data_IF_734579310168
#
_entry.id   IF_734579310168
#
_cell.length_a   1.000
_cell.length_b   1.000
_cell.length_c   1.000
_cell.angle_alpha   90.00
_cell.angle_beta   90.00
_cell.angle_gamma   90.00
#
_symmetry.space_group_name_H-M   'P 1'
#
loop_
_entity.id
_entity.type
_entity.pdbx_description
1 polymer ?
#
# COMPACT_ATOMS: atom_id res chain seq x y z
N UNK A 1 -23.40 37.27 20.87
CA UNK A 1 -23.60 36.40 21.43
C UNK A 1 -22.96 35.09 21.20
N UNK A 2 -21.39 35.15 21.13
CA UNK A 2 -20.46 34.37 20.44
C UNK A 2 -20.36 32.52 21.20
N UNK A 3 -20.52 31.83 20.87
CA UNK A 3 -20.01 30.45 21.14
C UNK A 3 -20.70 29.15 20.19
N UNK A 4 -20.22 29.16 18.79
CA UNK A 4 -19.85 28.31 18.15
C UNK A 4 -19.00 27.90 16.99
N UNK A 5 -17.69 28.02 17.23
CA UNK A 5 -16.82 28.29 16.20
C UNK A 5 -15.18 27.31 17.29
N UNK A 6 -15.38 26.57 17.49
CA UNK A 6 -13.60 25.37 18.02
C UNK A 6 -13.83 23.99 17.91
N UNK A 7 -14.92 23.31 17.37
CA UNK A 7 -14.99 22.00 17.57
C UNK A 7 -14.32 21.19 16.28
N UNK A 8 -14.08 22.08 15.00
CA UNK A 8 -14.08 21.49 13.80
C UNK A 8 -12.10 21.09 13.74
N UNK A 9 -11.30 21.59 14.55
CA UNK A 9 -10.23 21.68 14.24
C UNK A 9 -9.39 20.78 15.24
N UNK A 10 -9.93 20.17 15.83
CA UNK A 10 -8.95 18.80 16.60
C UNK A 10 -8.99 17.84 16.38
N UNK A 11 -10.20 17.05 15.41
CA UNK A 11 -10.24 15.82 14.78
C UNK A 11 -9.26 15.56 13.73
N UNK A 12 -8.96 16.84 12.67
CA UNK A 12 -8.04 16.66 11.90
C UNK A 12 -6.71 16.42 12.26
N UNK A 13 -5.95 16.57 13.48
CA UNK A 13 -4.74 16.24 14.02
C UNK A 13 -4.44 15.12 14.67
N UNK A 14 -5.70 14.48 14.66
CA UNK A 14 -5.13 12.83 15.80
C UNK A 14 -5.71 11.59 14.00
N UNK A 15 -5.68 11.91 12.76
CA UNK A 15 -5.59 11.02 12.01
C UNK A 15 -4.07 10.98 11.71
N UNK A 16 -3.56 11.88 11.70
CA UNK A 16 -1.91 11.59 11.34
C UNK A 16 -0.83 11.17 11.99
N UNK A 17 -1.07 9.82 12.68
CA UNK A 17 -0.51 8.85 13.30
C UNK A 17 -1.03 7.34 13.17
N UNK A 18 -1.29 6.73 12.38
CA UNK A 18 -1.06 5.76 12.04
C UNK A 18 0.32 5.52 10.79
N UNK A 19 1.50 5.15 11.67
CA UNK A 19 2.82 5.16 11.26
C UNK A 19 2.34 3.72 9.86
N UNK A 20 2.34 3.69 9.22
CA UNK A 20 2.13 2.38 7.81
C UNK A 20 3.89 2.07 7.88
N UNK A 21 3.82 1.02 7.87
CA UNK A 21 5.46 0.26 8.23
C UNK A 21 5.70 0.46 6.65
N UNK A 22 7.19 1.50 6.77
CA UNK A 22 8.16 1.79 5.97
C UNK A 22 7.71 0.71 4.62
N UNK A 23 7.78 1.24 3.43
CA UNK A 23 7.75 0.19 2.39
C UNK A 23 9.15 -0.57 2.02
N UNK A 24 10.07 -0.44 2.87
CA UNK A 24 11.58 -0.85 2.75
C UNK A 24 11.32 -1.79 3.31
N UNK A 25 10.96 -2.09 4.76
CA UNK A 25 10.67 -2.83 6.17
C UNK A 25 9.84 -3.92 5.61
N UNK A 26 8.57 -3.46 4.84
CA UNK A 26 7.70 -4.57 4.37
C UNK A 26 8.32 -5.44 3.38
N UNK A 27 8.87 -4.95 2.18
CA UNK A 27 10.06 -5.15 1.45
C UNK A 27 11.26 -6.40 1.89
N UNK A 28 11.57 -5.85 2.66
CA UNK A 28 13.14 -6.40 2.86
C UNK A 28 12.49 -7.91 4.08
N UNK A 29 11.43 -7.33 4.78
CA UNK A 29 10.66 -8.67 5.32
C UNK A 29 10.19 -9.78 4.70
N UNK A 30 8.86 -9.52 3.95
CA UNK A 30 8.98 -10.22 2.76
C UNK A 30 10.02 -11.13 1.79
N UNK A 31 11.11 -10.35 1.88
CA UNK A 31 12.20 -10.85 0.92
C UNK A 31 13.02 -11.98 2.23
N UNK A 32 13.08 -11.31 3.03
CA UNK A 32 13.91 -12.13 4.14
C UNK A 32 12.84 -13.99 4.26
N UNK A 33 11.70 -13.66 4.72
CA UNK A 33 10.61 -14.94 4.09
C UNK A 33 11.06 -15.85 3.43
N UNK A 34 10.84 -15.47 2.21
CA UNK A 34 11.70 -16.07 0.87
C UNK A 34 12.35 -16.74 0.64
N UNK A 35 13.56 -16.29 1.27
CA UNK A 35 15.10 -16.50 1.54
C UNK A 35 15.01 -17.86 2.56
N UNK A 36 14.76 -17.47 4.16
CA UNK A 36 13.89 -18.85 4.50
C UNK A 36 13.09 -19.68 3.97
N UNK A 37 11.95 -19.72 3.66
CA UNK A 37 11.69 -20.72 2.72
C UNK A 37 12.31 -21.64 1.54
N UNK A 38 13.35 -20.77 0.61
CA UNK A 38 14.17 -21.33 -0.19
C UNK A 38 14.99 -22.29 1.14
N UNK A 39 15.78 -21.70 1.76
CA UNK A 39 16.43 -21.92 2.62
C UNK A 39 15.67 -24.06 3.24
N UNK A 40 15.00 -23.52 3.78
CA UNK A 40 14.26 -24.71 4.26
C UNK A 40 14.04 -25.30 3.02
N UNK A 41 13.48 -25.35 1.86
CA UNK A 41 13.15 -26.27 1.12
C UNK A 41 14.62 -27.16 0.67
N UNK A 42 15.88 -26.31 0.54
CA UNK A 42 17.22 -26.77 0.18
C UNK A 42 17.50 -27.56 0.88
N UNK A 43 17.49 -27.17 2.88
CA UNK A 43 17.85 -28.32 3.75
C UNK A 43 17.12 -29.74 3.77
N UNK A 44 15.64 -29.56 2.90
CA UNK A 44 14.62 -30.58 3.29
C UNK A 44 15.28 -31.25 2.06
N UNK A 45 15.21 -30.88 0.99
CA UNK A 45 15.76 -31.92 -0.34
C UNK A 45 17.57 -32.57 0.11
N UNK A 46 18.06 -31.87 0.55
CA UNK A 46 19.66 -32.72 1.38
C UNK A 46 19.42 -33.43 2.26
N UNK A 47 18.36 -33.16 3.05
CA UNK A 47 17.93 -34.58 4.23
C UNK A 47 17.31 -35.50 3.34
N UNK A 48 16.27 -35.33 2.11
CA UNK A 48 16.03 -36.70 1.09
C UNK A 48 16.61 -37.24 0.79
N UNK A 49 18.32 -36.62 0.16
CA UNK A 49 18.83 -37.18 -0.61
C UNK A 49 19.80 -38.11 0.56
N UNK A 50 20.06 -37.37 1.81
CA UNK A 50 21.04 -38.41 2.70
C UNK A 50 20.35 -39.59 3.20
N UNK A 51 18.79 -39.00 3.28
CA UNK A 51 18.07 -40.85 3.58
C UNK A 51 18.07 -41.59 2.32
N UNK A 52 18.13 -41.18 1.05
CA UNK A 52 18.20 -42.25 -0.01
C UNK A 52 19.35 -42.89 -0.11
N UNK A 53 20.71 -42.07 0.02
CA UNK A 53 21.86 -42.55 -0.14
C UNK A 53 21.82 -43.81 0.90
N UNK A 54 21.84 -43.03 2.47
CA UNK A 54 21.70 -44.34 3.27
C UNK A 54 20.94 -45.70 3.19
N UNK A 55 19.94 -45.50 2.51
CA UNK A 55 18.53 -46.30 2.22
C UNK A 55 19.49 -47.17 1.01
N UNK A 56 19.91 -46.76 0.59
CA UNK A 56 21.20 -47.18 -0.70
C UNK A 56 22.27 -48.09 -0.14
N UNK A 57 22.81 -47.91 0.85
CA UNK A 57 24.07 -48.41 1.48
C UNK A 57 23.50 -49.67 2.20
N UNK A 58 22.24 -48.91 2.72
CA UNK A 58 21.55 -50.50 3.63
C UNK A 58 21.42 -51.67 2.63
N UNK A 59 20.31 -50.97 1.92
CA UNK A 59 20.21 -52.62 0.82
C UNK A 59 21.65 -53.27 0.15
N UNK A 60 22.56 -52.36 0.03
CA UNK A 60 24.06 -53.10 -0.77
C UNK A 60 24.65 -53.90 0.76
N UNK A 61 24.39 -54.20 2.05
CA UNK A 61 25.04 -54.37 2.77
C UNK A 61 24.27 -55.75 3.39
N UNK A 62 22.88 -56.17 3.01
CA UNK A 62 22.51 -57.61 2.76
C UNK A 62 22.74 -58.28 1.96
N UNK A 63 23.76 -58.25 1.18
CA UNK A 63 23.88 -59.81 0.46
C UNK A 63 25.31 -60.24 0.67
N UNK A 64 25.79 -60.85 1.84
CA UNK A 64 26.62 -61.68 1.90
C UNK A 64 26.59 -62.84 3.06
N UNK A 65 25.37 -63.84 3.01
CA UNK A 65 25.79 -65.07 3.88
C UNK A 65 26.90 -65.86 3.80
N UNK A 66 27.94 -66.28 5.28
CA UNK A 66 28.70 -67.38 4.87
C UNK A 66 28.48 -68.88 5.23
N UNK A 67 28.25 -69.80 4.88
CA UNK A 67 27.91 -71.07 4.64
C UNK A 67 28.61 -71.43 5.95
N UNK A 68 28.06 -72.54 7.03
CA UNK A 68 28.58 -73.53 8.08
C UNK A 68 29.29 -74.35 7.73
N UNK A 69 30.55 -74.27 8.81
CA UNK A 69 31.30 -76.10 9.63
C UNK A 69 31.22 -75.53 10.77
N UNK A 70 30.76 -77.00 11.16
CA UNK A 70 31.01 -77.41 12.47
C UNK A 70 31.72 -78.89 12.49
N UNK A 71 32.23 -79.67 13.97
CA UNK A 71 32.16 -79.38 15.31
C UNK A 71 33.43 -80.11 16.28
N UNK A 72 33.25 -79.64 17.46
CA UNK A 72 34.28 -80.50 18.45
C UNK A 72 34.50 -80.12 19.61
N UNK A 73 33.73 -80.79 20.55
CA UNK A 73 34.17 -81.58 21.63
C UNK A 73 35.06 -80.78 22.38
N UNK A 74 35.22 -80.48 23.99
CA UNK A 74 34.77 -81.10 25.25
C UNK A 74 35.31 -79.87 26.52
N UNK A 75 34.26 -80.62 27.63
CA UNK A 75 34.12 -80.07 28.92
C UNK A 75 35.35 -81.06 29.90
N UNK A 76 35.07 -80.72 31.34
CA UNK A 76 34.82 -79.67 32.12
C UNK A 76 35.75 -79.28 33.32
N UNK A 77 35.42 -78.65 34.70
CA UNK A 77 35.88 -79.20 35.86
C UNK A 77 35.42 -77.61 36.71
N UNK A 78 34.67 -77.14 37.42
CA UNK A 78 34.59 -77.37 38.84
C UNK A 78 35.40 -76.47 40.12
N UNK A 79 34.79 -75.79 40.82
CA UNK A 79 34.72 -76.30 42.20
C UNK A 79 34.82 -74.78 42.93
N UNK A 80 33.59 -74.39 43.17
CA UNK A 80 33.19 -74.25 44.92
C UNK A 80 34.45 -72.87 45.33
N UNK A 81 33.12 -72.34 46.12
CA UNK A 81 32.91 -71.81 47.80
C UNK A 81 34.27 -71.52 48.29
N UNK A 82 33.67 -70.82 49.76
CA UNK A 82 33.13 -70.22 50.37
C UNK A 82 33.58 -68.62 51.26
N UNK A 83 32.69 -67.69 51.73
CA UNK A 83 32.29 -67.86 53.29
C UNK A 83 33.63 -67.12 53.43
N UNK A 84 32.97 -65.37 54.49
CA UNK A 84 32.43 -64.90 55.66
C UNK A 84 33.16 -63.76 55.92
N UNK A 85 32.20 -62.68 56.31
CA UNK A 85 32.41 -62.09 57.15
C UNK A 85 33.24 -61.88 58.75
N UNK A 86 33.72 -60.62 59.21
CA UNK A 86 32.42 -60.13 59.92
C UNK A 86 33.22 -58.87 60.36
N UNK A 87 32.01 -58.09 60.52
CA UNK A 87 31.86 -56.94 61.86
C UNK A 87 33.17 -56.12 62.42
N UNK A 88 33.53 -55.02 62.46
CA UNK A 88 33.83 -53.93 63.70
C UNK A 88 33.53 -52.86 63.74
N UNK A 89 33.48 -52.16 63.77
CA UNK A 89 33.25 -50.53 64.58
C UNK A 89 34.35 -49.93 64.55
N UNK A 90 34.71 -48.92 63.95
CA UNK A 90 34.90 -47.57 65.26
C UNK A 90 35.22 -46.40 64.29
N UNK A 91 34.12 -44.99 65.38
CA UNK A 91 33.52 -44.09 65.10
C UNK A 91 34.63 -43.04 65.86
N UNK A 92 35.03 -41.97 64.76
CA UNK A 92 35.58 -41.25 65.39
C UNK A 92 37.23 -40.72 64.88
N UNK A 93 37.46 -39.81 63.57
CA UNK A 93 38.19 -39.22 63.10
C UNK A 93 37.55 -38.37 61.73
N UNK A 94 36.81 -38.41 61.28
CA UNK A 94 36.34 -37.76 60.19
C UNK A 94 35.44 -35.73 60.08
N UNK A 95 36.30 -35.01 61.31
CA UNK A 95 35.57 -33.72 61.29
C UNK A 95 36.86 -32.56 60.77
N UNK A 96 37.87 -32.99 60.66
CA UNK A 96 38.52 -31.57 60.40
C UNK A 96 39.50 -31.90 58.82
N UNK A 97 39.39 -33.39 57.88
CA UNK A 97 39.89 -33.45 56.54
C UNK A 97 38.61 -33.29 55.59
N UNK A 98 37.45 -33.10 55.53
CA UNK A 98 36.30 -32.24 54.89
C UNK A 98 36.52 -30.99 54.83
N UNK A 99 36.50 -30.12 55.85
CA UNK A 99 36.84 -28.65 55.62
C UNK A 99 37.89 -28.45 54.88
N UNK A 100 39.04 -29.15 54.80
CA UNK A 100 39.71 -28.80 53.83
C UNK A 100 39.95 -29.34 52.30
N UNK A 101 38.63 -30.27 52.35
CA UNK A 101 38.76 -30.98 51.09
C UNK A 101 37.52 -29.54 50.25
N UNK A 102 36.77 -29.23 51.13
CA UNK A 102 35.86 -28.64 50.12
C UNK A 102 36.70 -26.82 50.15
N UNK A 103 37.09 -26.58 50.87
CA UNK A 103 37.92 -25.31 50.33
C UNK A 103 39.17 -24.99 48.98
N UNK A 104 39.56 -26.56 49.17
CA UNK A 104 40.56 -27.02 47.36
C UNK A 104 39.26 -26.65 46.75
N UNK A 105 38.25 -27.90 46.55
CA UNK A 105 36.79 -28.02 45.94
C UNK A 105 36.50 -26.65 45.09
N UNK A 106 35.95 -25.48 46.26
CA UNK A 106 35.83 -23.99 45.99
C UNK A 106 36.75 -23.37 45.24
N UNK A 107 38.38 -23.90 45.68
CA UNK A 107 39.02 -22.85 45.18
C UNK A 107 39.11 -23.44 43.45
N UNK A 108 39.07 -24.59 43.17
CA UNK A 108 39.31 -24.67 42.31
C UNK A 108 38.20 -24.99 40.96
N UNK A 109 37.07 -24.55 41.62
CA UNK A 109 35.86 -24.48 40.96
C UNK A 109 36.23 -22.78 40.69
N UNK A 110 36.47 -21.64 41.44
CA UNK A 110 37.02 -20.53 41.16
C UNK A 110 37.43 -20.33 40.34
N UNK A 111 38.92 -21.00 40.30
CA UNK A 111 40.23 -21.46 39.26
C UNK A 111 39.57 -21.78 37.87
N UNK A 112 38.66 -22.36 37.86
CA UNK A 112 38.20 -22.97 36.46
C UNK A 112 37.34 -21.90 36.13
N UNK A 113 36.37 -21.31 36.89
CA UNK A 113 35.60 -20.55 36.02
C UNK A 113 36.50 -19.06 35.56
N UNK A 114 37.26 -19.15 36.28
CA UNK A 114 38.14 -17.71 36.17
C UNK A 114 38.66 -17.98 35.03
N UNK A 115 39.30 -19.37 34.86
CA UNK A 115 40.22 -19.77 33.52
C UNK A 115 38.67 -19.94 31.77
N UNK A 116 37.89 -19.65 32.35
CA UNK A 116 37.09 -19.70 30.86
C UNK A 116 36.20 -18.64 31.02
N UNK A 117 35.80 -17.87 32.06
CA UNK A 117 35.76 -16.22 31.41
C UNK A 117 37.17 -15.96 30.68
N UNK A 118 38.48 -15.93 31.25
CA UNK A 118 39.16 -15.29 30.58
C UNK A 118 39.44 -16.05 29.26
N UNK A 119 39.08 -17.08 28.89
CA UNK A 119 39.14 -17.95 27.69
C UNK A 119 37.75 -17.50 26.73
N UNK A 120 36.91 -16.86 27.28
CA UNK A 120 35.79 -16.53 26.43
C UNK A 120 36.01 -14.82 26.07
N UNK A 121 36.46 -14.61 27.06
CA UNK A 121 36.74 -13.03 26.95
C UNK A 121 37.73 -12.99 25.84
N UNK A 122 39.29 -13.97 25.74
CA UNK A 122 40.61 -13.76 24.64
C UNK A 122 39.50 -14.40 23.21
N UNK A 123 38.77 -15.61 23.27
CA UNK A 123 37.95 -15.56 22.22
C UNK A 123 36.74 -14.24 21.72
N UNK A 124 36.27 -14.26 22.49
CA UNK A 124 35.46 -12.56 21.62
C UNK A 124 35.90 -11.53 21.12
N UNK A 125 37.46 -11.29 22.00
CA UNK A 125 38.43 -10.38 21.39
C UNK A 125 39.28 -10.96 20.51
N UNK A 126 39.89 -12.26 20.21
CA UNK A 126 40.66 -12.83 19.09
C UNK A 126 39.33 -12.59 17.75
N UNK A 127 38.24 -12.86 18.31
CA UNK A 127 36.90 -13.17 17.24
C UNK A 127 36.79 -11.52 16.54
N UNK A 128 36.96 -10.05 17.30
CA UNK A 128 36.56 -9.36 17.43
C UNK A 128 37.09 -8.58 16.41
N UNK A 129 38.80 -9.04 16.57
CA UNK A 129 40.03 -8.23 15.46
C UNK A 129 39.82 -9.04 14.37
N UNK A 130 39.90 -10.37 14.35
CA UNK A 130 39.64 -11.62 13.23
C UNK A 130 38.80 -10.69 12.32
N UNK A 131 37.57 -10.62 12.83
CA UNK A 131 36.23 -9.60 12.19
C UNK A 131 36.71 -8.23 11.47
N UNK A 132 37.21 -7.60 12.23
CA UNK A 132 38.03 -5.92 11.81
C UNK A 132 38.94 -6.47 10.74
N UNK A 133 39.84 -7.20 10.78
CA UNK A 133 40.70 -7.38 9.72
C UNK A 133 40.15 -8.20 8.79
N UNK A 134 39.19 -9.06 8.96
CA UNK A 134 38.54 -9.42 7.62
C UNK A 134 37.44 -8.27 6.94
N UNK A 135 37.13 -7.29 7.77
CA UNK A 135 36.66 -6.49 6.69
C UNK A 135 37.68 -5.46 6.44
N UNK A 136 38.60 -4.95 7.01
CA UNK A 136 39.44 -3.69 6.15
C UNK A 136 40.52 -4.19 5.06
N UNK A 137 40.32 -5.60 5.04
CA UNK A 137 40.91 -6.51 4.19
C UNK A 137 40.40 -6.54 3.07
N UNK A 138 39.03 -7.23 3.02
CA UNK A 138 37.70 -7.55 1.91
C UNK A 138 37.59 -5.94 1.25
N UNK A 139 37.53 -5.40 2.33
CA UNK A 139 37.25 -4.03 1.17
C UNK A 139 38.66 -3.01 0.67
N UNK A 140 39.39 -2.69 1.31
CA UNK A 140 40.80 -2.78 0.40
C UNK A 140 40.72 -3.40 -1.08
N UNK A 141 40.96 -4.35 -0.61
CA UNK A 141 40.83 -5.32 -1.63
C UNK A 141 39.60 -5.03 -3.27
N UNK A 142 38.47 -5.14 -3.15
CA UNK A 142 37.36 -4.64 -3.36
C UNK A 142 37.58 -3.60 -4.30
N UNK A 143 38.17 -2.47 -3.14
CA UNK A 143 38.42 -0.79 -3.87
C UNK A 143 39.24 -1.00 -4.54
N UNK A 144 40.45 -1.41 -4.43
CA UNK A 144 41.56 -1.60 -5.94
C UNK A 144 41.61 -2.62 -6.82
N UNK A 145 40.31 -3.37 -7.08
CA UNK A 145 39.82 -4.20 -7.78
C UNK A 145 38.48 -3.41 -8.85
N UNK A 146 37.81 -2.22 -7.73
CA UNK A 146 36.70 -1.77 -8.32
C UNK A 146 37.31 -0.41 -8.96
N UNK A 147 38.88 0.06 -8.61
CA UNK A 147 39.54 1.00 -9.27
C UNK A 147 39.45 0.81 -11.04
N UNK A 148 40.04 -0.77 -10.77
CA UNK A 148 40.24 -1.24 -12.29
C UNK A 148 39.52 -1.64 -12.96
N UNK A 149 38.00 -1.36 -12.67
CA UNK A 149 37.13 -1.91 -13.06
C UNK A 149 36.42 -3.35 -13.59
N UNK A 150 37.06 -4.09 -12.29
CA UNK A 150 37.48 -5.45 -11.89
C UNK A 150 35.46 -5.82 -11.01
N UNK A 151 34.83 -5.35 -11.86
CA UNK A 151 33.61 -5.32 -10.90
C UNK A 151 33.15 -6.88 -10.47
N UNK A 152 33.42 -7.84 -11.14
CA UNK A 152 32.70 -9.34 -10.60
C UNK A 152 33.94 -9.62 -9.66
N UNK A 153 34.99 -9.20 -9.58
CA UNK A 153 35.70 -9.72 -8.49
C UNK A 153 36.14 -8.88 -7.40
N UNK A 154 35.73 -7.23 -7.77
CA UNK A 154 35.03 -6.86 -6.52
C UNK A 154 33.76 -6.99 -5.88
N UNK A 155 32.96 -7.27 -6.24
CA UNK A 155 31.52 -7.88 -5.95
C UNK A 155 31.80 -8.99 -4.97
N UNK A 156 33.05 -10.16 -4.98
CA UNK A 156 33.12 -11.12 -4.28
C UNK A 156 33.74 -10.41 -3.08
N UNK A 157 34.65 -9.64 -2.81
CA UNK A 157 35.52 -9.13 -1.37
C UNK A 157 34.57 -7.65 -1.11
N UNK A 158 33.68 -6.94 -1.45
CA UNK A 158 32.79 -6.40 -1.12
C UNK A 158 31.74 -7.33 -0.41
N UNK A 159 31.01 -7.96 -0.85
CA UNK A 159 30.09 -9.39 -0.24
C UNK A 159 30.55 -9.92 1.09
N UNK A 160 31.70 -10.26 0.86
CA UNK A 160 32.36 -10.68 2.33
C UNK A 160 32.40 -9.63 3.29
N UNK A 161 33.29 -8.30 2.94
CA UNK A 161 33.23 -7.34 3.56
C UNK A 161 31.73 -7.26 4.65
N UNK A 162 30.62 -7.03 3.45
CA UNK A 162 29.17 -6.75 3.68
C UNK A 162 28.33 -7.86 4.79
N UNK A 163 29.19 -8.94 5.05
CA UNK A 163 28.98 -10.05 5.67
C UNK A 163 29.26 -9.76 7.41
N UNK A 164 29.86 -8.36 7.77
CA UNK A 164 30.93 -7.98 8.86
C UNK A 164 29.67 -6.84 9.48
N UNK A 165 29.92 -6.80 10.73
CA UNK A 165 28.98 -5.50 11.25
C UNK A 165 28.99 -4.73 11.22
N UNK A 166 30.32 -3.98 10.57
CA UNK A 166 30.84 -2.95 10.02
C UNK A 166 30.27 -2.79 8.44
N UNK A 167 30.20 -3.79 7.88
CA UNK A 167 29.96 -3.79 6.36
C UNK A 167 28.74 -2.94 6.07
N UNK A 168 27.93 -3.71 7.35
CA UNK A 168 26.35 -3.70 6.68
C UNK A 168 25.72 -2.09 7.40
N UNK A 169 26.94 -1.38 7.82
CA UNK A 169 26.72 0.09 8.07
C UNK A 169 27.29 1.42 7.37
N UNK A 170 28.60 0.76 6.49
CA UNK A 170 28.80 1.65 5.37
C UNK A 170 28.03 1.49 4.66
N UNK A 171 27.48 2.47 4.07
CA UNK A 171 26.37 3.02 2.79
C UNK A 171 27.47 2.72 2.01
N UNK A 172 28.24 3.64 1.80
CA UNK A 172 29.25 3.79 0.29
C UNK A 172 29.78 2.11 0.20
N UNK A 173 30.34 1.51 0.83
CA UNK A 173 30.62 0.15 0.12
C UNK A 173 29.70 -0.14 -0.02
N UNK A 174 28.36 -0.55 0.75
CA UNK A 174 26.96 -1.06 0.13
C UNK A 174 26.59 -0.33 -1.28
N UNK A 175 26.90 0.74 -1.69
CA UNK A 175 26.54 1.49 -2.86
C UNK A 175 27.74 0.63 -3.68
N UNK A 176 29.06 0.82 -3.51
CA UNK A 176 29.97 -0.02 -4.39
C UNK A 176 29.36 -1.26 -4.57
N UNK A 177 29.18 -2.07 -3.94
CA UNK A 177 28.23 -3.16 -3.99
C UNK A 177 27.31 -3.38 -4.97
N UNK A 178 26.00 -2.70 -4.75
CA UNK A 178 25.01 -2.36 -5.71
C UNK A 178 25.46 -2.15 -7.08
N UNK A 179 26.54 -1.45 -7.45
CA UNK A 179 27.21 -0.88 -8.72
C UNK A 179 27.30 -2.34 -9.62
N UNK A 180 28.48 -3.12 -8.52
CA UNK A 180 29.27 -4.72 -8.76
C UNK A 180 27.92 -5.39 -9.17
N UNK A 181 26.64 -5.73 -8.17
CA UNK A 181 25.66 -6.68 -9.06
C UNK A 181 24.88 -6.19 -10.10
N UNK A 182 24.96 -4.66 -10.13
CA UNK A 182 23.82 -3.78 -11.75
C UNK A 182 25.19 -4.45 -13.26
N UNK A 183 26.14 -4.11 -12.86
CA UNK A 183 27.20 -4.34 -13.84
C UNK A 183 27.48 -5.86 -14.37
N UNK A 184 26.98 -6.75 -13.40
CA UNK A 184 26.99 -8.17 -13.48
C UNK A 184 25.16 -8.52 -13.50
N UNK A 185 24.23 -7.72 -13.93
CA UNK A 185 23.31 -8.11 -14.32
C UNK A 185 22.39 -9.06 -13.15
N UNK A 186 22.87 -8.88 -11.45
CA UNK A 186 22.52 -9.51 -11.19
C UNK A 186 20.80 -8.76 -9.43
N UNK A 187 20.18 -8.11 -10.91
CA UNK A 187 19.63 -7.41 -10.52
C UNK A 187 18.43 -7.50 -8.71
N UNK A 188 18.04 -8.85 -8.75
CA UNK A 188 17.75 -9.16 -7.50
C UNK A 188 18.74 -8.51 -5.91
N UNK A 189 19.48 -9.02 -6.17
CA UNK A 189 21.15 -8.63 -5.28
C UNK A 189 20.97 -7.09 -5.50
N UNK A 190 20.60 -6.34 -6.39
CA UNK A 190 21.29 -5.29 -6.56
C UNK A 190 20.14 -4.56 -5.85
N UNK A 191 18.90 -4.73 -6.47
CA UNK A 191 17.88 -4.62 -5.07
C UNK A 191 17.48 -4.15 -3.62
N UNK A 192 18.34 -5.66 -3.51
CA UNK A 192 18.62 -5.98 -1.76
C UNK A 192 19.49 -4.83 -1.30
N UNK A 193 20.36 -4.70 -1.78
CA UNK A 193 21.46 -3.91 -1.54
C UNK A 193 20.70 -2.17 -1.56
N UNK A 194 20.20 -1.74 -2.74
CA UNK A 194 19.29 -0.27 -2.31
C UNK A 194 18.48 -0.61 -1.35
N UNK A 195 17.45 -1.36 -1.23
CA UNK A 195 16.45 -1.32 0.33
C UNK A 195 17.69 -1.44 1.60
N UNK A 196 18.60 -2.45 2.31
CA UNK A 196 19.62 -2.44 2.98
C UNK A 196 20.28 -0.91 3.25
N UNK A 197 20.42 -0.34 1.67
CA UNK A 197 21.11 1.15 2.07
C UNK A 197 20.09 2.01 2.51
N UNK A 198 18.85 1.58 2.28
CA UNK A 198 17.84 2.76 2.98
C UNK A 198 17.06 2.34 3.91
N UNK A 199 17.23 1.34 4.68
CA UNK A 199 17.10 0.80 5.87
C UNK A 199 18.27 1.35 6.79
N UNK A 200 19.92 1.51 6.30
CA UNK A 200 20.25 2.39 7.30
C UNK A 200 20.50 3.74 6.76
N UNK A 201 20.12 4.52 5.81
CA UNK A 201 20.27 5.45 5.76
C UNK A 201 18.49 6.01 4.56
N UNK A 202 17.90 5.91 5.49
CA UNK A 202 16.56 6.63 4.78
C UNK A 202 16.20 7.52 3.89
N UNK A 203 17.11 8.74 4.04
CA UNK A 203 17.73 9.71 3.01
C UNK A 203 18.55 9.83 2.24
N UNK A 204 19.36 8.52 2.11
CA UNK A 204 20.31 8.47 0.82
C UNK A 204 19.74 8.55 -0.18
N UNK A 205 20.32 9.73 -1.23
CA UNK A 205 20.06 10.51 -2.29
C UNK A 205 19.99 9.50 -3.63
N UNK A 206 21.09 8.57 -3.38
CA UNK A 206 21.59 7.56 -4.47
C UNK A 206 21.10 6.44 -4.30
N UNK A 207 20.75 6.15 -3.49
CA UNK A 207 20.15 4.48 -3.30
C UNK A 207 18.42 4.89 -3.91
N UNK A 208 18.08 6.21 -3.15
CA UNK A 208 16.24 6.72 -3.45
C UNK A 208 15.83 6.76 -4.95
N UNK A 209 17.41 7.66 -5.55
CA UNK A 209 17.32 7.66 -7.09
C UNK A 209 17.44 6.34 -7.81
N UNK A 210 18.32 5.43 -7.68
CA UNK A 210 18.41 4.32 -8.42
C UNK A 210 17.18 3.59 -7.71
N UNK A 211 16.48 3.37 -7.03
CA UNK A 211 15.44 2.61 -6.63
C UNK A 211 14.46 2.97 -7.27
N UNK A 212 14.13 4.29 -7.41
CA UNK A 212 13.06 4.88 -8.59
C UNK A 212 12.91 4.17 -9.66
N UNK A 213 14.66 4.17 -9.94
CA UNK A 213 14.63 4.17 -12.00
C UNK A 213 14.75 2.51 -11.78
N UNK A 214 14.98 1.80 -10.58
CA UNK A 214 14.95 0.14 -10.77
C UNK A 214 13.29 -0.29 -11.48
N UNK A 215 12.33 0.80 -10.35
CA UNK A 215 10.87 0.43 -10.06
C UNK A 215 10.43 0.89 -11.91
N UNK A 216 10.87 1.93 -12.39
CA UNK A 216 10.30 2.50 -13.60
C UNK A 216 10.21 1.71 -14.48
N UNK A 217 12.23 1.32 -14.72
CA UNK A 217 12.49 0.17 -15.84
C UNK A 217 11.89 -0.93 -15.46
N UNK A 218 11.49 -1.30 -14.80
CA UNK A 218 10.31 -3.15 -14.44
C UNK A 218 8.70 -2.74 -14.94
N UNK A 219 8.52 -1.37 -15.02
CA UNK A 219 7.13 -1.06 -15.27
C UNK A 219 6.46 -1.31 -13.77
N UNK A 220 7.06 -1.38 -12.78
CA UNK A 220 6.25 -1.76 -11.51
C UNK A 220 5.80 -0.34 -10.45
N UNK A 221 4.72 -0.14 -11.14
CA UNK A 221 3.79 1.36 -11.04
C UNK A 221 3.30 1.31 -9.34
N UNK A 222 3.12 0.02 -8.91
CA UNK A 222 2.35 -0.05 -7.63
C UNK A 222 3.76 0.23 -6.66
N UNK A 223 4.78 -0.16 -6.75
CA UNK A 223 6.09 -0.40 -6.14
C UNK A 223 6.63 1.19 -6.28
N UNK A 224 6.51 1.87 -6.81
CA UNK A 224 6.58 3.27 -7.47
C UNK A 224 5.74 4.72 -6.70
N UNK A 225 4.41 3.40 -6.89
CA UNK A 225 3.15 4.68 -6.20
C UNK A 225 3.68 4.29 -4.81
N UNK A 226 4.03 3.51 -4.13
CA UNK A 226 4.19 3.23 -2.45
C UNK A 226 5.33 4.19 -2.06
N UNK A 227 6.63 4.05 -2.94
CA UNK A 227 7.69 4.84 -2.87
C UNK A 227 7.57 6.14 -3.00
N UNK A 228 6.90 7.20 -3.91
CA UNK A 228 6.58 8.46 -4.21
C UNK A 228 5.46 8.47 -3.16
N UNK A 229 4.62 7.70 -2.18
CA UNK A 229 3.73 8.23 -0.94
C UNK A 229 4.74 8.53 0.42
N UNK A 230 5.87 7.47 0.57
CA UNK A 230 6.45 7.05 1.40
C UNK A 230 7.24 8.20 1.96
N UNK A 231 7.94 9.35 0.61
CA UNK A 231 8.64 9.78 0.28
C UNK A 231 7.68 11.37 0.44
N UNK A 232 6.59 11.81 0.70
CA UNK A 232 5.96 12.67 -0.01
C UNK A 232 5.63 13.88 1.23
N UNK A 233 5.84 15.05 0.86
CA UNK A 233 6.46 16.13 2.09
C UNK A 233 7.63 16.05 3.09
N UNK A 234 8.51 15.07 1.72
CA UNK A 234 9.65 15.27 2.73
C UNK A 234 10.81 16.03 2.08
N UNK A 235 11.91 16.75 1.85
CA UNK A 235 12.83 16.75 1.19
C UNK A 235 13.61 15.78 0.04
N UNK A 236 13.31 14.29 0.38
CA UNK A 236 13.58 13.63 -0.56
C UNK A 236 12.55 13.55 -1.53
N UNK A 237 11.54 14.04 -1.75
CA UNK A 237 10.22 13.89 -2.84
C UNK A 237 10.83 14.76 -4.00
N UNK A 238 11.69 15.74 -3.74
CA UNK A 238 12.19 16.06 -5.02
C UNK A 238 13.00 15.08 -5.76
N UNK A 239 13.35 14.34 -5.57
CA UNK A 239 14.12 12.83 -6.14
C UNK A 239 12.88 12.10 -6.82
N UNK A 240 12.04 12.08 -6.56
CA UNK A 240 11.02 11.41 -7.47
C UNK A 240 9.80 12.28 -8.15
N UNK A 241 9.74 13.38 -7.58
CA UNK A 241 9.20 14.48 -8.74
C UNK A 241 9.23 14.17 -10.51
N UNK A 242 10.11 13.81 -11.10
CA UNK A 242 10.13 13.17 -12.68
C UNK A 242 9.26 11.71 -12.62
N UNK A 243 8.52 11.07 -11.52
CA UNK A 243 7.85 10.02 -11.69
C UNK A 243 6.79 10.28 -11.28
N UNK A 244 6.19 11.59 -10.25
CA UNK A 244 4.91 11.89 -10.24
C UNK A 244 3.92 12.16 -11.67
N UNK A 245 2.93 11.98 -11.23
CA UNK A 245 1.73 12.25 -12.55
C UNK A 245 0.94 13.74 -11.55
N UNK A 246 0.56 14.28 -12.49
CA UNK A 246 -0.54 15.55 -12.38
C UNK A 246 -2.12 15.13 -12.09
N UNK A 247 -2.50 15.65 -10.75
CA UNK A 247 -3.95 15.27 -10.74
C UNK A 247 -4.76 16.02 -11.91
N UNK A 248 -6.06 15.28 -12.73
CA UNK A 248 -6.48 15.60 -13.62
C UNK A 248 -7.11 17.35 -13.36
N UNK A 249 -7.57 17.75 -14.01
CA UNK A 249 -8.14 19.18 -14.37
C UNK A 249 -10.10 19.27 -15.24
N UNK A 250 -10.67 19.96 -14.56
CA UNK A 250 -11.80 20.28 -15.65
C UNK A 250 -12.34 21.51 -16.77
N UNK A 251 -12.68 20.95 -17.29
CA UNK A 251 -13.43 22.34 -18.54
C UNK A 251 -14.26 23.42 -17.66
N UNK A 252 -14.98 22.96 -16.66
CA UNK A 252 -16.06 24.10 -15.82
C UNK A 252 -15.41 24.09 -14.43
N UNK A 253 -15.39 25.13 -14.14
CA UNK A 253 -15.14 25.19 -12.92
C UNK A 253 -16.41 24.64 -11.68
N UNK A 254 -15.44 23.76 -10.47
CA UNK A 254 -16.65 23.48 -9.77
C UNK A 254 -17.48 24.30 -8.85
N UNK A 255 -19.24 23.93 -8.80
CA UNK A 255 -19.30 25.06 -8.34
C UNK A 255 -21.39 24.88 -8.60
N UNK A 256 -21.99 25.92 -8.51
CA UNK A 256 -23.45 25.42 -8.97
C UNK A 256 -23.97 26.08 -9.92
N UNK A 257 -24.80 25.52 -10.63
CA UNK A 257 -25.04 26.10 -12.12
C UNK A 257 -27.14 25.48 -11.89
N UNK A 258 -27.70 26.57 -13.08
CA UNK A 258 -28.70 26.24 -13.65
C UNK A 258 -28.96 25.84 -15.06
N UNK A 259 -28.07 24.80 -15.18
CA UNK A 259 -28.34 24.34 -17.07
C UNK A 259 -27.20 23.40 -16.79
N UNK A 260 -27.63 22.41 -17.45
CA UNK A 260 -26.56 21.47 -17.77
C UNK A 260 -25.81 21.49 -18.09
N UNK A 261 -24.24 20.73 -17.64
CA UNK A 261 -22.92 20.79 -17.92
C UNK A 261 -22.65 19.65 -18.90
N UNK A 262 -21.87 19.96 -19.76
CA UNK A 262 -20.96 18.80 -19.79
C UNK A 262 -19.08 19.41 -19.44
N UNK A 263 -18.39 18.45 -18.50
CA UNK A 263 -17.49 18.80 -18.17
C UNK A 263 -16.48 17.49 -18.80
N UNK A 264 -15.11 18.27 -19.04
CA UNK A 264 -14.43 17.56 -19.67
C UNK A 264 -13.43 17.52 -18.83
N UNK A 265 -12.27 16.64 -18.66
CA UNK A 265 -11.45 16.07 -17.99
C UNK A 265 -10.26 16.32 -18.84
N UNK A 266 -8.47 16.66 -18.22
CA UNK A 266 -7.56 16.46 -18.95
C UNK A 266 -6.94 16.26 -17.68
N UNK A 267 -5.66 15.45 -18.67
CA UNK A 267 -4.55 15.36 -18.16
C UNK A 267 -2.98 15.32 -18.69
N UNK A 268 -1.95 14.96 -18.46
CA UNK A 268 -0.80 14.65 -19.67
C UNK A 268 -0.94 13.97 -20.47
N UNK A 269 -0.70 14.29 -21.37
CA UNK A 269 -0.80 13.48 -22.90
C UNK A 269 -0.47 11.70 -23.03
N UNK A 270 0.14 11.39 -21.73
CA UNK A 270 0.50 10.06 -21.69
C UNK A 270 -0.18 9.08 -20.60
N UNK A 271 -1.24 9.85 -20.35
CA UNK A 271 -2.44 9.37 -19.02
C UNK A 271 -3.17 8.97 -19.57
N UNK A 272 -3.86 7.66 -18.85
CA UNK A 272 -5.29 7.76 -18.52
C UNK A 272 -5.75 7.90 -17.75
N UNK A 273 -7.12 8.58 -18.11
CA UNK A 273 -8.10 9.29 -16.93
C UNK A 273 -9.33 8.15 -16.48
N UNK A 274 -9.06 7.84 -14.72
CA UNK A 274 -10.22 7.18 -14.72
C UNK A 274 -11.36 8.11 -14.09
N UNK A 275 -12.76 8.03 -13.66
CA UNK A 275 -13.57 8.57 -12.84
C UNK A 275 -14.69 7.63 -12.21
N UNK A 276 -14.95 8.49 -11.01
CA UNK A 276 -16.63 8.38 -10.34
C UNK A 276 -17.10 9.42 -10.45
N UNK A 277 -18.87 9.29 -10.20
CA UNK A 277 -19.35 10.82 -10.14
C UNK A 277 -20.69 10.69 -8.69
N UNK A 278 -20.28 9.73 -8.03
CA UNK A 278 -20.82 9.63 -6.73
C UNK A 278 -19.93 9.59 -5.77
N UNK A 279 -18.56 9.96 -6.17
CA UNK A 279 -17.75 10.63 -4.45
C UNK A 279 -16.73 9.39 -4.33
N UNK A 280 -16.53 8.15 -4.75
CA UNK A 280 -16.40 7.05 -4.60
C UNK A 280 -14.80 7.11 -4.79
N UNK A 281 -13.83 6.55 -4.53
CA UNK A 281 -12.17 7.23 -5.04
C UNK A 281 -12.06 5.99 -6.28
N UNK A 282 -11.77 6.95 -7.07
CA UNK A 282 -12.00 6.18 -8.68
C UNK A 282 -10.02 5.46 -8.81
N UNK A 283 -9.86 4.29 -9.60
CA UNK A 283 -9.11 3.50 -9.54
C UNK A 283 -9.04 3.27 -10.86
N UNK A 284 -8.19 2.33 -11.33
CA UNK A 284 -8.16 1.55 -12.54
C UNK A 284 -9.09 0.58 -13.22
N UNK A 285 -10.31 -0.15 -11.99
CA UNK A 285 -11.33 -0.66 -12.30
C UNK A 285 -12.24 0.89 -12.49
N UNK A 286 -12.47 1.63 -12.14
CA UNK A 286 -13.45 2.70 -12.34
C UNK A 286 -13.83 2.55 -13.96
N UNK A 287 -14.35 3.56 -14.39
CA UNK A 287 -14.59 4.51 -15.73
C UNK A 287 -13.51 5.07 -16.06
N UNK A 288 -13.54 4.84 -17.46
CA UNK A 288 -12.05 5.45 -17.99
C UNK A 288 -13.14 6.27 -18.61
N UNK A 289 -12.20 7.70 -18.65
CA UNK A 289 -12.54 8.93 -19.59
C UNK A 289 -12.66 8.96 -20.91
N UNK A 290 -13.26 8.77 -21.91
CA UNK A 290 -13.34 8.49 -23.01
C UNK A 290 -13.84 10.05 -24.06
N UNK A 291 -14.93 10.59 -23.19
CA UNK A 291 -15.28 11.90 -23.95
C UNK A 291 -16.04 12.57 -22.42
N UNK A 292 -16.95 13.87 -23.00
CA UNK A 292 -17.42 14.90 -21.73
C UNK A 292 -18.30 14.08 -21.06
N UNK A 293 -18.10 14.62 -20.47
CA UNK A 293 -19.49 14.06 -18.64
C UNK A 293 -20.58 14.85 -18.60
N UNK A 294 -21.43 14.46 -18.87
CA UNK A 294 -22.97 14.77 -18.92
C UNK A 294 -23.24 15.13 -17.71
N UNK A 295 -23.32 16.22 -17.15
CA UNK A 295 -24.09 16.40 -15.51
C UNK A 295 -25.37 17.08 -15.47
N UNK A 296 -26.67 16.15 -15.13
CA UNK A 296 -27.91 16.75 -14.76
C UNK A 296 -27.95 17.38 -13.84
N UNK A 297 -29.72 17.67 -13.63
CA UNK A 297 -30.61 18.38 -12.29
C UNK A 297 -29.40 17.32 -11.23
N UNK A 298 -29.29 18.22 -9.89
CA UNK A 298 -29.14 17.12 -8.79
C UNK A 298 -27.22 17.53 -7.99
N UNK A 299 -27.30 16.90 -7.22
CA UNK A 299 -25.63 17.09 -7.10
C UNK A 299 -24.93 15.72 -7.29
N UNK A 300 -23.20 16.03 -7.99
CA UNK A 300 -22.53 15.39 -8.66
C UNK A 300 -21.13 15.48 -7.72
N UNK A 301 -20.75 14.58 -6.96
CA UNK A 301 -18.96 14.29 -6.64
C UNK A 301 -18.46 13.89 -7.46
N UNK A 302 -17.67 14.64 -8.68
CA UNK A 302 -16.70 13.81 -9.68
C UNK A 302 -15.70 14.49 -9.00
N UNK A 303 -15.01 12.70 -8.52
CA UNK A 303 -13.67 12.33 -8.64
C UNK A 303 -12.92 11.83 -10.02
N UNK A 304 -11.31 12.10 -9.88
CA UNK A 304 -11.02 11.51 -11.35
C UNK A 304 -9.27 11.25 -10.63
N UNK A 305 -9.18 10.44 -11.67
CA UNK A 305 -7.17 10.36 -11.27
C UNK A 305 -6.88 9.99 -12.72
N UNK A 306 -5.32 10.18 -13.04
CA UNK A 306 -4.92 10.22 -14.01
C UNK A 306 -4.03 8.99 -13.59
N UNK A 307 -3.27 8.00 -14.92
CA UNK A 307 -2.46 6.67 -14.77
C UNK A 307 -1.50 7.27 -15.87
N UNK A 308 -0.04 7.05 -15.57
CA UNK A 308 0.41 6.92 -16.57
C UNK A 308 0.79 5.45 -17.35
N UNK A 309 1.47 5.38 -18.38
CA UNK A 309 2.01 4.14 -18.86
C UNK A 309 2.48 3.14 -18.36
N UNK A 310 3.25 3.46 -17.43
CA UNK A 310 4.33 2.43 -16.26
C UNK A 310 3.00 2.44 -14.64
N UNK A 311 1.87 2.83 -14.64
CA UNK A 311 0.97 2.32 -13.56
C UNK A 311 1.14 4.03 -12.20
N UNK A 312 1.41 4.31 -12.77
CA UNK A 312 2.23 5.31 -11.40
C UNK A 312 0.51 6.53 -11.64
N UNK A 313 -0.10 6.60 -10.26
CA UNK A 313 -1.15 7.86 -10.34
C UNK A 313 -1.28 8.47 -9.90
N UNK A 314 -1.93 9.76 -10.01
CA UNK A 314 -1.72 10.83 -9.66
C UNK A 314 -2.56 11.15 -8.26
N UNK A 315 -2.36 12.37 -7.32
CA UNK A 315 -3.68 12.47 -6.77
C UNK A 315 -5.03 12.35 -7.21
N UNK A 316 -5.73 11.92 -6.64
CA UNK A 316 -7.46 12.17 -6.75
C UNK A 316 -7.82 13.75 -6.60
N UNK A 317 -7.92 14.09 -7.37
CA UNK A 317 -8.74 15.56 -8.23
C UNK A 317 -10.01 15.37 -7.35
N UNK A 318 -11.05 16.09 -6.99
CA UNK A 318 -12.54 16.05 -6.46
C UNK A 318 -13.31 17.66 -6.98
N UNK A 319 -14.15 17.22 -7.49
CA UNK A 319 -15.00 18.58 -8.14
C UNK A 319 -16.42 18.05 -7.55
N UNK A 320 -16.92 19.52 -6.82
CA UNK A 320 -18.28 19.17 -6.83
C UNK A 320 -18.96 20.33 -7.32
N UNK A 321 -20.24 19.21 -8.26
CA UNK A 321 -21.25 20.37 -8.98
C UNK A 321 -22.58 20.20 -8.41
N UNK A 322 -23.24 20.93 -8.25
CA UNK A 322 -24.84 21.41 -7.87
C UNK A 322 -25.79 21.87 -9.02
N UNK A 323 -26.43 21.15 -9.75
CA UNK A 323 -27.34 21.65 -11.09
C UNK A 323 -28.77 22.14 -10.41
N UNK A 324 -28.81 23.20 -10.52
CA UNK A 324 -30.33 23.48 -9.65
C UNK A 324 -31.04 24.04 -10.93
N UNK A 325 -32.06 23.77 -11.84
CA UNK A 325 -33.13 24.25 -12.67
C UNK A 325 -33.73 25.15 -11.97
N UNK A 326 -33.39 26.47 -12.85
CA UNK A 326 -34.97 27.81 -12.12
C UNK A 326 -35.78 27.34 -13.05
N UNK A 327 -37.29 27.51 -12.13
CA UNK A 327 -38.39 27.27 -12.69
C UNK A 327 -38.83 27.97 -13.45
N UNK A 328 -39.63 27.91 -14.96
CA UNK A 328 -40.00 29.24 -15.61
C UNK A 328 -40.80 30.08 -14.99
N UNK A 329 -40.98 31.15 -16.00
CA UNK A 329 -41.35 32.50 -15.15
C UNK A 329 -43.07 32.33 -15.27
N UNK A 330 -43.66 32.84 -14.52
CA UNK A 330 -45.37 32.54 -14.91
C UNK A 330 -45.66 33.17 -16.09
N UNK A 331 -46.92 32.35 -16.76
CA UNK A 331 -47.56 32.53 -18.14
C UNK A 331 -47.96 34.24 -17.79
N UNK A 332 -47.91 34.72 -18.97
CA UNK A 332 -48.79 36.09 -18.98
C UNK A 332 -50.32 35.98 -19.71
N UNK A 333 -51.28 36.07 -19.35
CA UNK A 333 -52.34 36.28 -19.64
C UNK A 333 -53.07 37.48 -20.28
N UNK A 334 -53.62 37.41 -21.41
CA UNK A 334 -54.25 38.24 -22.01
C UNK A 334 -55.79 38.31 -22.50
N UNK A 335 -56.77 38.97 -22.47
CA UNK A 335 -55.91 40.83 -22.33
C UNK A 335 -56.25 41.15 -20.38
N UNK A 336 -55.98 42.15 -20.03
CA UNK A 336 -55.83 42.32 -18.86
C UNK A 336 -57.24 42.12 -18.01
N UNK A 337 -57.25 41.95 -16.73
CA UNK A 337 -58.71 41.88 -15.91
C UNK A 337 -59.09 42.89 -16.24
N UNK A 338 -60.85 42.74 -16.50
CA UNK A 338 -61.65 43.38 -17.09
C UNK A 338 -62.67 43.26 -17.02
N UNK A 339 -64.08 44.10 -17.66
CA UNK A 339 -64.99 43.76 -18.21
C UNK A 339 -65.28 43.62 -20.10
N UNK A 340 -65.50 42.44 -20.75
CA UNK A 340 -65.22 42.58 -21.91
C UNK A 340 -66.56 41.91 -22.81
N UNK A 341 -66.69 41.82 -24.08
CA UNK A 341 -67.36 41.90 -24.63
C UNK A 341 -67.44 39.92 -24.49
N UNK A 342 -68.65 39.27 -24.72
CA UNK A 342 -68.55 38.12 -25.13
C UNK A 342 -67.74 37.56 -26.19
N UNK A 343 -67.52 36.65 -26.26
CA UNK A 343 -66.45 35.75 -26.97
C UNK A 343 -65.61 36.34 -27.18
N UNK A 344 -64.91 37.66 -26.67
CA UNK A 344 -63.29 37.91 -26.77
C UNK A 344 -62.26 36.71 -26.84
N UNK A 345 -61.17 36.96 -27.36
CA UNK A 345 -60.11 35.70 -27.05
C UNK A 345 -59.14 36.31 -25.78
N UNK A 346 -59.16 35.23 -25.10
CA UNK A 346 -57.84 34.98 -24.04
C UNK A 346 -56.76 34.28 -24.96
N UNK A 347 -55.83 34.85 -24.90
CA UNK A 347 -54.45 34.12 -25.00
C UNK A 347 -53.31 33.86 -23.44
N UNK A 348 -52.50 32.98 -23.86
CA UNK A 348 -51.79 32.42 -22.87
C UNK A 348 -50.58 32.70 -23.35
N UNK A 349 -49.25 33.36 -23.06
CA UNK A 349 -47.99 33.52 -23.68
C UNK A 349 -47.05 32.61 -22.84
N UNK A 350 -46.09 32.09 -22.72
CA UNK A 350 -44.86 31.68 -21.64
C UNK A 350 -43.98 31.88 -22.61
N UNK A 351 -42.71 31.25 -21.87
CA UNK A 351 -40.85 31.11 -22.43
C UNK A 351 -41.08 29.61 -23.42
N UNK A 352 -40.54 29.58 -24.09
CA UNK A 352 -40.58 28.79 -25.29
C UNK A 352 -40.03 27.84 -24.84
N UNK A 353 -40.55 26.60 -25.27
CA UNK A 353 -40.34 25.51 -24.77
C UNK A 353 -40.95 24.76 -23.42
N UNK A 354 -41.68 25.44 -23.16
CA UNK A 354 -42.53 25.19 -21.83
C UNK A 354 -44.31 24.80 -22.39
N UNK A 355 -44.83 23.79 -21.63
CA UNK A 355 -46.28 23.86 -21.54
C UNK A 355 -46.50 24.23 -20.55
N UNK A 356 -48.06 24.83 -21.30
CA UNK A 356 -48.88 25.80 -20.54
C UNK A 356 -50.42 24.53 -20.19
N UNK A 357 -50.48 25.16 -18.81
CA UNK A 357 -51.93 23.94 -18.30
C UNK A 357 -53.15 25.51 -18.13
N UNK A 358 -54.15 25.30 -17.62
CA UNK A 358 -54.67 26.34 -17.50
C UNK A 358 -56.12 25.68 -16.70
N UNK A 359 -57.02 26.94 -15.86
CA UNK A 359 -58.30 26.81 -15.40
C UNK A 359 -58.92 27.60 -15.55
N UNK A 360 -60.17 27.79 -15.58
CA UNK A 360 -61.07 28.91 -16.08
C UNK A 360 -61.77 29.16 -14.62
N UNK A 361 -62.06 28.18 -13.67
CA UNK A 361 -63.09 28.19 -12.73
C UNK A 361 -62.25 28.79 -11.46
N UNK A 362 -61.01 29.72 -11.65
CA UNK A 362 -59.86 29.90 -10.53
C UNK A 362 -59.60 28.80 -9.79
N UNK A 363 -59.83 27.55 -10.40
CA UNK A 363 -58.73 26.53 -9.47
C UNK A 363 -57.32 26.16 -9.71
N UNK A 364 -56.72 26.06 -9.03
CA UNK A 364 -55.20 25.99 -9.12
C UNK A 364 -54.70 25.32 -10.41
N UNK A 365 -54.69 25.14 -11.35
CA UNK A 365 -54.09 24.37 -12.23
C UNK A 365 -52.50 23.17 -12.02
N UNK A 366 -52.52 22.39 -12.76
CA UNK A 366 -51.92 20.91 -12.35
C UNK A 366 -51.51 20.49 -13.82
N UNK A 367 -50.54 19.66 -13.98
CA UNK A 367 -50.23 19.19 -15.22
C UNK A 367 -51.41 17.80 -15.86
N UNK A 368 -52.60 17.90 -15.11
CA UNK A 368 -53.41 17.18 -15.53
C UNK A 368 -54.98 18.23 -15.62
N UNK A 369 -54.34 19.70 -15.74
CA UNK A 369 -55.38 20.12 -16.28
C UNK A 369 -55.62 20.88 -17.63
N UNK A 370 -56.39 21.17 -18.43
CA UNK A 370 -56.50 21.41 -19.72
C UNK A 370 -55.16 22.07 -20.21
N UNK A 371 -54.37 21.54 -21.78
CA UNK A 371 -53.60 22.19 -21.90
C UNK A 371 -53.67 22.90 -23.02
N UNK A 372 -53.18 24.63 -23.03
CA UNK A 372 -53.38 25.31 -23.77
C UNK A 372 -52.71 25.07 -24.90
N UNK A 373 -53.40 25.31 -26.09
CA UNK A 373 -52.72 25.33 -27.55
C UNK A 373 -53.02 26.42 -28.38
N UNK A 374 -54.03 27.25 -28.39
CA UNK A 374 -54.51 28.28 -28.81
C UNK A 374 -55.82 29.00 -28.19
N UNK A 375 -55.64 30.48 -28.67
CA UNK A 375 -56.66 31.51 -27.93
C UNK A 375 -58.22 30.64 -27.99
N UNK A 376 -58.59 30.56 -27.10
CA UNK A 376 -59.99 30.08 -26.15
C UNK A 376 -60.83 31.34 -26.21
N UNK A 377 -62.32 31.54 -26.77
CA UNK A 377 -63.36 32.70 -25.98
C UNK A 377 -63.47 32.47 -24.91
N UNK A 378 -63.81 33.93 -24.87
CA UNK A 378 -64.28 34.71 -23.08
C UNK A 378 -65.44 33.26 -22.58
N UNK A 379 -65.64 32.85 -21.79
CA UNK A 379 -67.30 32.19 -21.51
C UNK A 379 -67.85 33.27 -20.68
N UNK A 380 -69.29 33.10 -21.08
CA UNK A 380 -70.47 34.25 -20.79
C UNK A 380 -70.21 34.35 -18.86
N UNK A 381 -70.43 35.34 -18.36
CA UNK A 381 -70.28 35.75 -16.69
C UNK A 381 -68.95 36.00 -16.11
N UNK A 382 -68.74 35.71 -14.77
CA UNK A 382 -67.41 36.27 -14.14
C UNK A 382 -66.46 35.07 -14.35
N UNK A 383 -65.58 34.93 -14.57
CA UNK A 383 -64.73 33.75 -14.74
C UNK A 383 -63.12 34.25 -14.14
N UNK A 384 -62.54 33.05 -13.71
CA UNK A 384 -61.00 33.63 -12.99
C UNK A 384 -59.90 32.25 -14.04
N UNK A 385 -59.40 33.20 -15.11
CA UNK A 385 -58.73 31.86 -15.48
C UNK A 385 -57.16 32.41 -14.78
N UNK A 386 -56.47 30.71 -14.35
CA UNK A 386 -55.03 30.44 -14.15
C UNK A 386 -54.67 29.37 -14.82
N UNK A 387 -53.31 29.81 -14.68
CA UNK A 387 -52.39 29.00 -16.19
C UNK A 387 -51.11 29.00 -15.38
N UNK A 388 -50.45 27.71 -15.48
CA UNK A 388 -48.60 27.45 -14.91
C UNK A 388 -48.43 27.00 -16.66
N UNK A 389 -47.26 27.24 -16.32
CA UNK A 389 -45.54 27.19 -17.45
C UNK A 389 -45.01 26.02 -16.74
N UNK A 390 -44.94 24.70 -17.60
CA UNK A 390 -44.23 23.40 -17.29
C UNK A 390 -42.93 23.44 -18.30
N UNK A 391 -41.35 23.43 -17.72
CA UNK A 391 -40.74 23.37 -18.42
C UNK A 391 -40.44 22.13 -19.06
N UNK A 392 -39.10 21.63 -19.54
CA UNK A 392 -38.42 20.18 -20.16
C UNK A 392 -38.35 19.53 -18.72
N UNK A 393 -37.43 20.45 -17.84
CA UNK A 393 -37.47 19.63 -16.39
C UNK A 393 -38.83 19.23 -15.14
N UNK A 394 -39.41 19.43 -16.03
CA UNK A 394 -41.14 19.05 -15.15
C UNK A 394 -41.15 19.87 -13.81
N UNK A 395 -40.12 21.55 -13.80
CA UNK A 395 -40.52 22.45 -13.07
C UNK A 395 -41.67 23.13 -13.83
N UNK A 396 -42.33 23.41 -12.23
CA UNK A 396 -43.64 24.37 -12.18
C UNK A 396 -43.42 26.44 -12.21
N UNK A 397 -44.06 26.82 -13.20
CA UNK A 397 -43.62 28.13 -12.40
C UNK A 397 -44.98 28.85 -11.53
N UNK A 398 -45.07 29.68 -10.59
CA UNK A 398 -46.09 30.57 -10.20
C UNK A 398 -47.38 30.42 -11.12
N UNK A 399 -48.54 30.46 -10.49
CA UNK A 399 -49.90 30.21 -10.88
C UNK A 399 -50.11 32.24 -11.26
N UNK A 400 -50.12 32.26 -12.81
CA UNK A 400 -50.71 33.15 -13.45
C UNK A 400 -51.98 33.83 -13.11
N UNK A 401 -52.86 34.71 -12.76
CA UNK A 401 -54.63 34.51 -12.53
C UNK A 401 -54.77 35.87 -13.16
N UNK A 402 -55.87 35.98 -13.34
CA UNK A 402 -56.98 37.01 -14.65
C UNK A 402 -58.41 36.60 -14.22
N UNK A 403 -58.84 37.77 -14.06
CA UNK A 403 -60.17 37.50 -13.37
C UNK A 403 -61.28 38.75 -14.96
N UNK A 404 -62.28 37.95 -15.19
CA UNK A 404 -62.84 38.31 -16.20
C UNK A 404 -64.41 38.11 -16.03
N UNK A 405 -65.17 39.44 -16.77
CA UNK A 405 -66.80 39.77 -16.43
C UNK A 405 -67.07 39.78 -18.00
N UNK A 406 -67.62 38.86 -18.26
CA UNK A 406 -68.06 38.85 -20.06
C UNK A 406 -69.67 38.50 -19.97
#
# INVERSE_FOLDING_TARGET
STAAGNAGKKDAAQMKTQVLPDLVDIQLQARQAEKEKQQKSMQKAAMEKKAATETKVSLETQVIEPVKVHPGMDKPGNGKQDTDKPETDLSKKTSKTALKADKKKKILIVGIVAAVTVAVIAGITVWGISNRKSYSYNYQKAMELLKKQDYHNAKQYFAKAYQTGEGKKNVDMMYALYQCYQQDKEEQQALDMLLAILQVDKNNENALSALAQFYADKEDGDALNKLIAQYQGTDAQKLLSQYEVQAPTVSETPGQYQRELQVSLFAEDSCTIYYTTDGTQPDSSSTQYTEAIALEGGITALKAVAVNTIGVYSPVAEFDYTINYQKPDAPVISPSSGTYEYGEKISIDAADGTKIYYTTDGTTPTTDSQAYTEPFSMPEGNIVVSAIAVDEHDLVSSVARKNYIA
#
